data_IF_561876062585
#
_entry.id   IF_561876062585
#
_cell.length_a   1.000
_cell.length_b   1.000
_cell.length_c   1.000
_cell.angle_alpha   90.00
_cell.angle_beta   90.00
_cell.angle_gamma   90.00
#
_symmetry.space_group_name_H-M   'P 1'
#
loop_
_entity.id
_entity.type
_entity.pdbx_description
1 polymer ?
#
# COMPACT_ATOMS: atom_id res chain seq x y z
N UNK A 1 -6.51 -0.55 -10.01
CA UNK A 1 -5.21 0.30 -10.06
C UNK A 1 -5.16 1.10 -8.91
N UNK A 2 -3.86 1.25 -8.11
CA UNK A 2 -3.57 2.33 -7.26
C UNK A 2 -2.75 3.46 -7.56
N UNK A 3 -2.66 4.67 -7.30
CA UNK A 3 -1.58 5.48 -7.26
C UNK A 3 -1.42 6.37 -6.03
N UNK A 4 -0.38 7.04 -5.86
CA UNK A 4 0.02 7.73 -4.55
C UNK A 4 1.55 8.58 -4.61
N UNK A 5 2.06 9.13 -4.15
CA UNK A 5 3.49 9.54 -3.72
C UNK A 5 3.88 9.55 -2.44
N UNK A 6 5.06 9.07 -1.82
CA UNK A 6 5.25 8.80 -0.73
C UNK A 6 5.79 9.74 0.14
N UNK A 7 5.76 10.56 1.08
CA UNK A 7 6.70 11.31 2.05
C UNK A 7 7.44 11.36 3.16
N UNK A 8 8.71 10.96 3.32
CA UNK A 8 9.27 11.56 4.56
C UNK A 8 9.94 12.21 5.25
N UNK A 9 9.21 13.16 5.33
CA UNK A 9 9.62 14.53 6.21
C UNK A 9 11.37 14.53 6.99
N UNK A 10 11.08 13.44 7.51
CA UNK A 10 12.34 13.20 8.64
C UNK A 10 13.68 12.62 7.42
N UNK A 11 13.77 11.63 6.54
CA UNK A 11 14.29 11.60 5.62
C UNK A 11 13.74 11.38 3.98
N UNK A 12 13.92 12.65 3.35
CA UNK A 12 13.20 13.06 2.14
C UNK A 12 13.70 11.76 0.94
N UNK A 13 15.31 11.00 1.46
CA UNK A 13 15.83 9.81 0.61
C UNK A 13 15.10 8.97 0.57
N UNK A 14 14.31 8.65 2.09
CA UNK A 14 13.81 7.21 2.46
C UNK A 14 12.80 6.97 1.60
N UNK A 15 12.45 7.75 0.37
CA UNK A 15 10.69 7.87 -0.47
C UNK A 15 11.27 6.83 -1.44
N UNK A 16 12.38 6.68 -2.35
CA UNK A 16 13.23 6.22 -3.21
C UNK A 16 13.23 4.68 -2.62
N UNK A 17 13.16 4.07 -4.09
CA UNK A 17 12.60 2.15 -4.00
C UNK A 17 12.04 1.52 -2.98
N UNK A 18 11.49 2.29 -2.56
CA UNK A 18 11.00 2.18 -1.30
C UNK A 18 9.69 0.67 -2.07
N UNK A 19 9.35 -0.34 -1.38
CA UNK A 19 8.56 -1.74 -2.10
C UNK A 19 7.10 -1.60 -1.34
N UNK A 20 6.55 -1.59 -2.24
CA UNK A 20 4.72 -1.69 -2.27
C UNK A 20 4.02 -2.75 -2.69
N UNK A 21 3.54 -3.46 -2.48
CA UNK A 21 2.06 -4.93 -2.83
C UNK A 21 0.99 -4.31 -2.38
N UNK A 22 0.31 -4.82 -3.44
CA UNK A 22 -0.95 -4.39 -3.67
C UNK A 22 -1.63 -6.02 -3.39
N UNK A 23 -2.24 -6.21 -2.12
CA UNK A 23 -2.93 -7.44 -1.82
C UNK A 23 -4.25 -7.14 -1.37
N UNK A 24 -4.96 -8.70 -2.00
CA UNK A 24 -6.19 -8.84 -1.14
C UNK A 24 -6.74 -9.45 -0.02
N UNK A 25 -7.30 -8.92 1.01
CA UNK A 25 -7.38 -9.92 1.87
C UNK A 25 -8.33 -11.06 1.66
N UNK A 26 -8.25 -12.11 2.16
CA UNK A 26 -9.04 -12.98 1.75
C UNK A 26 -9.92 -13.27 3.35
N UNK A 27 -11.29 -12.92 3.00
CA UNK A 27 -11.67 -13.30 4.24
C UNK A 27 -12.02 -14.54 5.06
N UNK A 28 -11.98 -16.12 3.84
CA UNK A 28 -12.21 -16.90 4.54
C UNK A 28 -11.43 -17.89 4.51
N UNK A 29 -11.72 -18.92 5.55
CA UNK A 29 -10.61 -19.17 6.82
C UNK A 29 -10.08 -20.37 6.14
N UNK A 30 -9.45 -20.56 4.78
CA UNK A 30 -8.52 -21.42 4.03
C UNK A 30 -7.87 -20.48 3.20
N UNK A 31 -8.38 -19.77 2.61
CA UNK A 31 -7.84 -18.50 1.69
C UNK A 31 -6.73 -17.89 1.65
N UNK A 32 -5.17 -17.60 1.76
CA UNK A 32 -4.80 -17.01 2.45
C UNK A 32 -4.26 -15.33 1.26
N UNK A 33 -4.25 -14.39 1.73
CA UNK A 33 -3.94 -13.31 1.28
C UNK A 33 -2.96 -13.04 -0.06
N UNK A 34 -3.95 -12.54 -1.42
CA UNK A 34 -3.03 -12.93 -2.60
C UNK A 34 -2.71 -12.04 -2.73
N UNK A 35 -1.15 -11.76 -3.63
CA UNK A 35 -0.13 -10.62 -3.65
C UNK A 35 -1.03 -10.25 -5.23
N UNK A 36 -1.55 -9.52 -5.34
CA UNK A 36 -2.30 -9.00 -6.87
C UNK A 36 -1.63 -8.42 -7.70
N UNK A 37 -0.68 -7.65 -6.82
CA UNK A 37 0.67 -6.66 -7.68
C UNK A 37 1.66 -6.28 -6.85
N UNK A 38 2.90 -5.80 -7.29
CA UNK A 38 3.82 -5.45 -6.91
C UNK A 38 4.88 -4.29 -7.37
N UNK A 39 5.02 -3.16 -6.81
CA UNK A 39 5.98 -1.86 -7.45
C UNK A 39 6.55 -1.92 -6.59
N UNK A 40 7.65 -0.81 -7.49
CA UNK A 40 8.48 -0.06 -6.10
C UNK A 40 8.41 1.68 -6.68
N UNK A 41 8.48 2.55 -5.42
CA UNK A 41 8.58 4.17 -5.91
C UNK A 41 9.70 4.75 -6.72
N UNK A 42 9.66 5.54 -7.07
CA UNK A 42 10.38 5.99 -8.59
C UNK A 42 11.31 7.17 -7.49
N UNK A 43 12.40 7.96 -7.83
CA UNK A 43 12.84 8.48 -7.16
C UNK A 43 12.59 10.13 -6.33
N UNK A 44 11.27 10.16 -6.91
CA UNK A 44 10.57 11.64 -6.46
C UNK A 44 9.35 10.77 -5.47
N UNK A 45 9.39 9.44 -5.19
CA UNK A 45 8.20 8.45 -4.40
C UNK A 45 7.14 9.00 -5.16
N UNK A 46 6.95 8.64 -6.25
CA UNK A 46 5.86 8.17 -6.72
C UNK A 46 5.85 6.40 -7.40
N UNK A 47 4.63 5.82 -6.96
CA UNK A 47 4.22 4.65 -7.28
C UNK A 47 2.70 5.19 -7.88
N UNK A 48 2.51 3.31 -8.81
CA UNK A 48 1.62 2.90 -9.22
C UNK A 48 1.82 1.72 -9.07
N UNK A 49 0.82 0.86 -8.72
CA UNK A 49 0.42 -0.75 -8.41
C UNK A 49 -1.03 -0.54 -9.05
N UNK A 50 -0.65 -1.85 -9.68
CA UNK A 50 -1.89 -2.49 -10.64
C UNK A 50 -1.75 -4.08 -10.89
N UNK A 51 -2.69 -4.81 -9.91
CA UNK A 51 -3.40 -6.08 -9.60
C UNK A 51 -4.37 -6.40 -10.45
N UNK A 52 -4.43 -7.88 -10.24
CA UNK A 52 -5.75 -8.67 -10.30
C UNK A 52 -6.22 -9.43 -9.06
N UNK A 53 -7.66 -9.71 -8.66
CA UNK A 53 -7.75 -10.51 -7.90
C UNK A 53 -8.20 -12.00 -8.73
N UNK A 54 -8.52 -12.98 -9.12
CA UNK A 54 -8.92 -14.07 -9.38
C UNK A 54 -9.70 -14.68 -8.40
N UNK A 55 -10.77 -14.29 -7.73
CA UNK A 55 -11.19 -15.51 -6.46
C UNK A 55 -12.86 -16.32 -7.13
N UNK A 56 -12.44 -17.42 -7.00
CA UNK A 56 -13.35 -18.49 -7.28
C UNK A 56 -14.51 -18.31 -6.39
N UNK A 57 -15.93 -18.32 -7.04
CA UNK A 57 -17.38 -18.48 -6.03
C UNK A 57 -17.92 -17.56 -6.24
N UNK A 58 -19.27 -17.51 -5.35
CA UNK A 58 -20.31 -16.87 -5.34
C UNK A 58 -20.55 -15.25 -4.23
N UNK A 59 -18.85 -15.51 -3.02
CA UNK A 59 -18.61 -14.58 -2.29
C UNK A 59 -17.41 -14.08 -1.96
N UNK A 60 -16.66 -13.61 -2.92
CA UNK A 60 -15.44 -13.16 -2.74
C UNK A 60 -15.05 -11.77 -3.78
N UNK A 61 -15.45 -10.46 -3.02
CA UNK A 61 -15.54 -8.91 -3.18
C UNK A 61 -14.29 -9.18 -3.02
N UNK A 62 -13.30 -8.42 -3.68
CA UNK A 62 -12.17 -8.48 -3.64
C UNK A 62 -11.64 -7.46 -2.47
N UNK A 63 -10.87 -7.51 -1.56
CA UNK A 63 -11.10 -6.64 0.28
C UNK A 63 -9.49 -6.15 -0.32
N UNK A 64 -9.04 -5.00 -1.38
CA UNK A 64 -7.72 -4.66 -1.92
C UNK A 64 -7.06 -3.94 -0.53
N UNK A 65 -6.33 -3.96 0.26
CA UNK A 65 -4.78 -2.88 0.79
C UNK A 65 -3.72 -3.06 -0.19
N UNK A 66 -2.83 -1.96 0.66
CA UNK A 66 -1.52 -1.30 0.36
C UNK A 66 -0.69 -1.79 1.61
N UNK A 67 0.29 -2.80 1.34
CA UNK A 67 1.38 -2.54 2.13
C UNK A 67 2.83 -1.98 1.58
N UNK A 68 2.98 -1.37 2.76
CA UNK A 68 4.34 -0.64 2.13
C UNK A 68 5.84 -0.80 3.38
N UNK A 69 6.92 -1.29 2.73
CA UNK A 69 8.25 -1.78 3.72
C UNK A 69 9.10 -0.56 3.01
N UNK A 70 9.37 0.12 4.30
CA UNK A 70 10.13 1.75 3.94
C UNK A 70 11.44 1.90 4.99
N UNK A 71 11.93 2.55 4.98
CA UNK A 71 13.36 2.37 6.23
C UNK A 71 12.99 4.42 6.50
N UNK A 72 11.61 4.57 6.35
CA UNK A 72 11.49 6.46 6.26
C UNK A 72 11.44 6.42 8.47
N UNK A 73 12.35 7.15 8.85
CA UNK A 73 12.14 6.88 10.60
C UNK A 73 10.65 7.60 11.22
N UNK A 74 10.10 7.22 11.73
CA UNK A 74 9.10 7.65 12.39
C UNK A 74 9.41 8.98 12.88
N UNK A 75 8.62 10.28 12.92
CA UNK A 75 9.11 11.36 13.81
C UNK A 75 9.11 11.22 15.06
N UNK A 76 9.03 10.86 15.72
CA UNK A 76 9.42 10.41 17.37
C UNK A 76 10.26 9.08 17.79
N UNK A 77 9.92 8.34 17.46
CA UNK A 77 10.04 6.60 17.75
C UNK A 77 11.27 6.20 16.85
N UNK A 78 11.53 7.00 15.86
CA UNK A 78 12.47 6.67 14.33
C UNK A 78 12.29 4.81 14.29
N UNK A 79 10.54 4.59 14.63
CA UNK A 79 10.64 3.66 14.01
C UNK A 79 10.24 2.82 12.23
N UNK A 80 10.64 2.00 11.80
CA UNK A 80 10.54 1.85 10.51
C UNK A 80 9.63 0.43 10.37
N UNK A 81 8.32 0.95 10.57
CA UNK A 81 7.11 -0.31 11.00
C UNK A 81 6.66 -0.21 9.45
N UNK A 82 6.15 -1.52 8.84
CA UNK A 82 5.18 -0.94 7.90
C UNK A 82 3.97 -0.92 7.85
N UNK A 83 3.65 -0.10 6.67
CA UNK A 83 2.31 0.71 6.68
C UNK A 83 1.70 -0.29 5.80
N UNK A 84 0.07 -0.36 5.83
CA UNK A 84 -1.14 -0.59 5.75
C UNK A 84 -1.89 0.32 5.52
N UNK A 85 -2.35 -0.14 4.17
CA UNK A 85 -3.35 0.87 4.04
C UNK A 85 -4.51 0.43 3.41
N UNK A 86 -5.82 0.71 3.89
CA UNK A 86 -7.45 -0.35 3.70
C UNK A 86 -7.61 0.79 2.42
N UNK A 87 -7.73 -0.01 0.78
CA UNK A 87 -8.04 0.61 -0.12
C UNK A 87 -9.39 0.15 -0.57
N UNK A 88 -10.37 1.54 -1.23
CA UNK A 88 -11.77 1.29 -1.45
C UNK A 88 -11.81 -0.05 -2.70
N UNK A 89 -12.59 -0.64 -3.31
CA UNK A 89 -12.69 -1.60 -3.88
C UNK A 89 -13.43 -1.05 -5.19
N UNK A 90 -12.46 -0.23 -5.88
CA UNK A 90 -12.51 0.62 -7.35
C UNK A 90 -11.49 -0.71 -8.08
N UNK A 91 -12.72 -1.05 -9.11
CA UNK A 91 -11.92 -1.81 -9.90
C UNK A 91 -11.61 -1.20 -11.35
N UNK A 92 -10.66 -1.45 -12.07
CA UNK A 92 -10.85 -0.57 -13.54
C UNK A 92 -12.51 -0.76 -14.22
N UNK A 93 -12.59 0.53 -14.90
CA UNK A 93 -11.75 1.36 -15.68
C UNK A 93 -10.96 2.78 -14.12
N UNK A 94 -12.03 2.44 -13.12
CA UNK A 94 -11.69 3.20 -11.54
C UNK A 94 -10.52 3.27 -11.20
N UNK A 95 -9.42 4.22 -11.19
CA UNK A 95 -8.05 4.30 -10.43
C UNK A 95 -8.47 4.99 -8.90
N UNK A 96 -7.96 4.26 -8.09
CA UNK A 96 -7.79 5.08 -6.76
C UNK A 96 -6.34 5.95 -6.96
N UNK A 97 -6.80 7.10 -6.09
CA UNK A 97 -5.86 8.21 -6.23
C UNK A 97 -5.38 8.48 -4.71
N UNK A 98 -4.20 7.79 -4.10
CA UNK A 98 -4.19 8.10 -2.53
C UNK A 98 -3.66 9.54 -1.86
N UNK A 99 -2.91 10.29 -3.40
CA UNK A 99 -2.45 11.44 -2.66
C UNK A 99 -0.89 11.20 -1.89
N UNK A 100 -0.86 12.34 -1.31
CA UNK A 100 0.72 12.08 -0.42
C UNK A 100 0.20 10.88 0.76
N UNK A 101 1.04 10.14 0.62
CA UNK A 101 0.84 9.27 2.14
C UNK A 101 2.78 9.50 2.70
N UNK A 102 2.57 10.10 3.87
CA UNK A 102 3.27 10.36 4.80
C UNK A 102 4.15 8.78 5.93
N UNK A 103 5.00 8.27 5.51
CA UNK A 103 5.57 7.12 5.92
C UNK A 103 6.65 7.68 7.61
N UNK A 104 6.63 8.44 8.21
CA UNK A 104 7.33 9.76 9.16
C UNK A 104 6.11 9.44 10.67
N UNK A 105 4.74 9.02 9.83
CA UNK A 105 3.56 9.06 11.08
C UNK A 105 2.55 7.93 11.05
N UNK A 106 1.89 7.32 11.61
CA UNK A 106 1.29 6.28 11.67
C UNK A 106 -0.37 6.59 11.89
N UNK A 107 -1.25 5.71 12.04
CA UNK A 107 -2.78 6.37 12.34
C UNK A 107 -2.93 5.85 13.87
N UNK A 108 -2.58 4.92 14.80
CA UNK A 108 -2.21 5.18 15.98
C UNK A 108 -1.70 6.29 16.69
N UNK A 109 -0.57 6.94 16.09
CA UNK A 109 -0.31 7.47 16.68
C UNK A 109 -1.45 9.06 17.06
N UNK A 110 -2.75 8.96 16.57
CA UNK A 110 -3.67 9.73 16.67
C UNK A 110 -4.96 9.27 17.66
#
# INVERSE_FOLDING_TARGET
MATGVLKCPTDPHAVKKVHIDLWDEDSLPLESDDLMGRTWSDANGNFQVTGCASDFGPINTPDPYIYIEHDCPHRYTNATDPIQIDVIPLFLPSIVRLGNIYLDRYLDDY
#
